data_IF_003646466435
#
_entry.id   IF_003646466435
#
_cell.length_a   1.000
_cell.length_b   1.000
_cell.length_c   1.000
_cell.angle_alpha   90.00
_cell.angle_beta   90.00
_cell.angle_gamma   90.00
#
_symmetry.space_group_name_H-M   'P 1'
#
loop_
_entity.id
_entity.type
_entity.pdbx_description
1 polymer ?
#
# COMPACT_ATOMS: atom_id res chain seq x y z
N UNK A 1 -17.46 14.60 -4.43
CA UNK A 1 -16.41 14.65 -5.71
C UNK A 1 -15.35 13.77 -5.27
N UNK A 2 -14.49 13.83 -4.34
CA UNK A 2 -13.27 13.51 -3.92
C UNK A 2 -13.45 12.05 -3.82
N UNK A 3 -14.89 11.61 -2.86
CA UNK A 3 -14.97 9.99 -2.88
C UNK A 3 -14.95 9.43 -4.12
N UNK A 4 -15.91 10.00 -4.83
CA UNK A 4 -15.68 9.29 -6.05
C UNK A 4 -14.42 9.05 -7.04
N UNK A 5 -13.43 10.15 -6.66
CA UNK A 5 -12.48 9.98 -7.69
C UNK A 5 -11.58 8.96 -6.66
N UNK A 6 -11.92 8.57 -5.55
CA UNK A 6 -10.83 8.10 -4.78
C UNK A 6 -11.34 6.23 -5.39
N UNK A 7 -12.88 6.27 -5.39
CA UNK A 7 -13.45 4.94 -5.91
C UNK A 7 -13.00 4.34 -7.64
N UNK A 8 -12.81 5.83 -8.43
CA UNK A 8 -12.59 4.93 -9.29
C UNK A 8 -10.88 4.87 -9.63
N UNK A 9 -9.86 5.27 -8.52
CA UNK A 9 -8.60 5.33 -9.01
C UNK A 9 -8.73 3.62 -8.03
N UNK A 10 -8.92 3.59 -6.98
CA UNK A 10 -8.97 2.42 -6.20
C UNK A 10 -9.53 0.96 -7.45
N UNK A 11 -10.40 0.99 -8.12
CA UNK A 11 -11.22 0.13 -9.41
C UNK A 11 -9.99 -0.05 -10.22
N UNK A 12 -9.68 1.01 -10.58
CA UNK A 12 -8.62 0.95 -11.78
C UNK A 12 -7.26 0.21 -11.27
N UNK A 13 -6.69 1.03 -10.37
CA UNK A 13 -5.60 -0.33 -9.70
C UNK A 13 -5.67 -1.48 -9.63
N UNK A 14 -7.09 -2.03 -9.29
CA UNK A 14 -7.36 -3.53 -9.21
C UNK A 14 -7.62 -4.20 -10.39
N UNK A 15 -8.23 -3.37 -11.50
CA UNK A 15 -8.52 -3.79 -12.85
C UNK A 15 -7.04 -4.07 -13.96
N UNK A 16 -6.21 -3.16 -13.22
CA UNK A 16 -4.40 -3.11 -13.86
C UNK A 16 -4.10 -4.83 -13.78
N UNK A 17 -4.12 -4.90 -11.99
CA UNK A 17 -3.24 -5.99 -11.91
C UNK A 17 -4.39 -7.31 -12.50
N UNK A 18 -5.58 -7.26 -12.32
CA UNK A 18 -6.42 -7.81 -13.32
C UNK A 18 -5.77 -8.37 -14.43
N UNK A 19 -5.73 -7.26 -15.49
CA UNK A 19 -4.97 -7.51 -16.89
C UNK A 19 -3.81 -8.20 -16.69
N UNK A 20 -3.01 -7.71 -16.26
CA UNK A 20 -1.66 -8.19 -16.04
C UNK A 20 -1.75 -9.83 -15.95
N UNK A 21 -2.92 -10.28 -15.41
CA UNK A 21 -3.03 -11.77 -15.17
C UNK A 21 -2.73 -12.22 -13.95
N UNK A 22 -2.95 -11.32 -13.07
CA UNK A 22 -2.50 -11.87 -11.69
C UNK A 22 -4.43 -12.21 -11.40
N UNK A 23 -4.40 -13.20 -10.36
CA UNK A 23 -5.86 -13.92 -10.38
C UNK A 23 -6.62 -12.27 -9.12
N UNK A 24 -7.80 -12.72 -8.98
CA UNK A 24 -8.25 -11.84 -8.06
C UNK A 24 -7.91 -11.54 -6.88
N UNK A 25 -7.71 -13.22 -5.86
CA UNK A 25 -6.91 -12.54 -4.93
C UNK A 25 -6.00 -11.76 -4.87
N UNK A 26 -5.04 -11.96 -5.73
CA UNK A 26 -3.67 -11.46 -5.89
C UNK A 26 -3.76 -10.02 -6.24
N UNK A 27 -5.15 -9.96 -6.81
CA UNK A 27 -4.69 -8.37 -7.05
C UNK A 27 -5.28 -7.71 -6.11
N UNK A 28 -6.25 -7.86 -5.41
CA UNK A 28 -6.56 -7.37 -4.03
C UNK A 28 -5.25 -6.92 -3.07
N UNK A 29 -4.86 -8.21 -2.80
CA UNK A 29 -3.17 -8.03 -2.18
C UNK A 29 -2.95 -6.98 -2.50
N UNK A 30 -2.33 -6.92 -4.53
CA UNK A 30 -1.54 -6.02 -4.29
C UNK A 30 -2.09 -4.75 -4.31
N UNK A 31 -3.00 -4.69 -4.20
CA UNK A 31 -4.17 -3.25 -4.27
C UNK A 31 -3.80 -2.49 -2.70
N UNK A 32 -4.08 -3.65 -2.01
CA UNK A 32 -4.04 -3.48 -0.18
C UNK A 32 -2.38 -3.08 -0.08
N UNK A 33 -1.12 -3.37 -0.65
CA UNK A 33 -0.37 -3.22 -0.80
C UNK A 33 0.20 -1.73 -1.12
N UNK A 34 -0.28 -1.84 -1.94
CA UNK A 34 0.14 -0.09 -3.27
C UNK A 34 -0.90 0.92 -2.30
N UNK A 35 -1.89 0.60 -1.63
CA UNK A 35 -2.50 1.43 -0.78
C UNK A 35 -1.82 1.70 0.29
N UNK A 36 -1.44 0.92 1.29
CA UNK A 36 -0.20 1.19 2.13
C UNK A 36 0.81 2.09 1.60
N UNK A 37 1.70 1.73 0.62
CA UNK A 37 2.58 2.31 -0.07
C UNK A 37 2.63 3.77 0.12
N UNK A 38 1.21 3.94 -0.55
CA UNK A 38 0.73 5.69 -1.14
C UNK A 38 1.05 6.22 0.15
N UNK A 39 0.43 5.74 1.61
CA UNK A 39 0.13 6.32 2.77
C UNK A 39 1.48 6.54 3.65
N UNK A 40 2.41 5.15 3.00
CA UNK A 40 3.82 5.67 3.52
C UNK A 40 4.85 6.76 2.83
N UNK A 41 4.23 6.58 1.48
CA UNK A 41 4.92 8.12 1.05
C UNK A 41 4.48 9.38 1.11
N UNK A 42 3.39 9.17 1.43
CA UNK A 42 3.18 10.66 1.97
C UNK A 42 3.18 10.88 3.00
N UNK A 43 3.53 10.11 4.23
CA UNK A 43 4.15 10.26 5.25
C UNK A 43 5.50 11.26 5.63
N UNK A 44 6.11 10.38 4.41
CA UNK A 44 7.69 10.35 4.06
C UNK A 44 7.50 12.01 3.63
N UNK A 45 7.20 12.17 2.74
CA UNK A 45 6.48 13.38 2.29
C UNK A 45 6.55 14.86 3.41
N UNK A 46 5.47 14.17 3.94
CA UNK A 46 5.09 15.47 4.76
C UNK A 46 6.12 15.97 5.97
N UNK A 47 6.70 14.54 6.27
CA UNK A 47 7.70 14.70 7.21
C UNK A 47 9.02 15.09 7.05
N UNK A 48 8.94 15.03 5.49
CA UNK A 48 10.14 15.43 4.92
C UNK A 48 11.32 14.58 5.15
N UNK A 49 11.02 13.38 5.35
CA UNK A 49 12.16 12.56 5.92
C UNK A 49 12.95 11.98 4.81
N UNK A 50 14.38 11.87 5.17
CA UNK A 50 15.72 11.81 4.42
C UNK A 50 15.73 9.78 4.30
N UNK A 51 16.58 9.33 3.32
CA UNK A 51 16.27 7.81 3.41
C UNK A 51 17.36 7.45 4.91
N UNK A 52 17.76 8.86 5.44
CA UNK A 52 18.88 8.30 6.12
C UNK A 52 18.22 7.87 7.74
N UNK A 53 17.52 8.96 7.66
CA UNK A 53 16.13 9.04 9.04
C UNK A 53 15.00 7.90 8.36
N UNK A 54 14.71 7.27 7.73
CA UNK A 54 14.11 6.36 7.54
C UNK A 54 14.64 5.24 8.21
N UNK A 55 16.00 4.80 7.45
CA UNK A 55 16.37 3.58 8.24
C UNK A 55 16.59 3.56 9.72
N UNK A 56 16.53 5.20 10.63
CA UNK A 56 16.70 5.16 11.71
C UNK A 56 15.07 4.46 12.30
N UNK A 57 14.45 5.35 11.39
CA UNK A 57 12.83 4.54 12.42
C UNK A 57 11.98 3.37 11.77
N UNK A 58 12.43 3.10 10.76
CA UNK A 58 11.83 1.53 10.44
C UNK A 58 12.95 0.53 10.68
N UNK A 59 14.23 1.26 11.53
CA UNK A 59 14.81 0.13 11.74
C UNK A 59 14.87 -1.16 10.36
N UNK A 60 15.40 -0.48 9.50
CA UNK A 60 15.74 -1.13 7.90
C UNK A 60 17.03 -1.08 7.59
N UNK A 61 17.70 -2.00 6.59
CA UNK A 61 19.18 -1.01 5.90
C UNK A 61 19.14 -0.54 4.65
N UNK A 62 19.60 0.29 4.56
CA UNK A 62 19.60 1.12 2.91
C UNK A 62 18.76 0.73 1.72
N UNK A 63 19.27 -1.06 1.54
CA UNK A 63 18.90 -1.42 0.25
C UNK A 63 17.33 -1.54 0.52
N UNK A 64 16.72 -2.05 1.91
CA UNK A 64 14.96 -1.70 2.02
C UNK A 64 14.31 -0.43 2.10
N UNK A 65 15.62 0.62 2.12
CA UNK A 65 14.93 1.50 2.18
C UNK A 65 14.49 2.22 0.67
N UNK A 66 15.31 1.60 0.07
CA UNK A 66 15.47 2.23 -1.33
C UNK A 66 14.43 1.35 -2.23
N UNK A 67 14.42 0.04 -2.02
CA UNK A 67 12.92 -0.63 -2.43
C UNK A 67 11.94 0.28 -2.30
N UNK A 68 11.57 0.23 -1.07
CA UNK A 68 10.30 1.26 0.00
C UNK A 68 9.63 2.17 -1.39
N UNK A 69 11.63 3.14 -1.47
CA UNK A 69 10.96 4.35 -1.97
C UNK A 69 10.82 4.23 -3.35
N UNK A 70 11.24 3.38 -3.74
CA UNK A 70 11.10 3.04 -5.61
C UNK A 70 10.13 2.47 -5.81
N UNK A 71 8.93 1.95 -4.88
CA UNK A 71 8.20 1.28 -5.03
C UNK A 71 8.00 -0.48 -5.49
N UNK A 72 8.95 -0.72 -5.29
CA UNK A 72 9.60 -2.13 -5.17
C UNK A 72 8.67 -2.74 -3.85
N UNK A 73 7.71 -2.64 -3.85
CA UNK A 73 7.12 -3.43 -3.11
C UNK A 73 6.20 -5.06 -2.79
N UNK A 74 5.88 -5.17 -4.06
CA UNK A 74 5.62 -6.57 -4.11
C UNK A 74 6.17 -7.44 -3.52
N UNK A 75 7.22 -7.47 -2.86
CA UNK A 75 8.15 -8.84 -1.63
C UNK A 75 7.90 -8.24 -0.53
N UNK A 76 6.80 -7.23 -0.42
CA UNK A 76 6.92 -6.33 1.10
C UNK A 76 5.61 -7.30 1.42
N UNK A 77 5.41 -8.13 2.77
CA UNK A 77 4.06 -8.39 3.20
C UNK A 77 3.02 -6.94 3.63
N UNK A 78 1.77 -7.65 3.90
CA UNK A 78 1.41 -6.06 3.91
C UNK A 78 1.78 -5.63 5.59
N UNK A 79 1.79 -7.03 6.51
CA UNK A 79 2.28 -7.07 7.83
C UNK A 79 3.40 -5.83 7.98
N UNK A 80 4.19 -5.92 6.92
CA UNK A 80 5.51 -5.06 6.98
C UNK A 80 5.26 -3.92 6.93
N UNK A 81 4.31 -3.50 5.54
CA UNK A 81 4.22 -2.73 4.95
C UNK A 81 3.22 -1.75 6.27
N UNK A 82 2.06 -2.61 6.91
CA UNK A 82 1.72 -1.75 8.33
C UNK A 82 2.95 -1.29 9.44
N UNK A 83 3.44 -2.00 9.50
CA UNK A 83 4.71 -1.68 11.10
C UNK A 83 5.21 -0.28 10.35
N UNK A 84 5.50 -0.41 9.53
CA UNK A 84 6.17 0.58 8.64
C UNK A 84 5.30 2.31 8.88
N UNK A 85 4.29 2.21 8.64
CA UNK A 85 3.40 2.79 8.84
C UNK A 85 3.39 3.55 10.18
N UNK A 86 3.10 2.54 10.92
CA UNK A 86 2.83 2.45 12.69
C UNK A 86 3.75 3.41 13.24
N UNK A 87 5.22 2.96 12.31
CA UNK A 87 6.42 3.40 12.92
C UNK A 87 6.41 5.30 12.45
N UNK A 88 5.57 5.18 11.58
CA UNK A 88 6.16 6.80 10.68
C UNK A 88 4.76 7.43 11.74
N UNK A 89 3.75 6.94 12.87
CA UNK A 89 2.89 7.54 13.35
C UNK A 89 1.41 7.44 12.54
N UNK A 90 1.34 6.65 11.84
CA UNK A 90 -0.11 6.58 11.31
C UNK A 90 -0.39 5.15 11.79
N UNK A 91 -1.59 5.01 12.18
CA UNK A 91 -2.79 3.72 12.63
C UNK A 91 -3.04 3.45 11.50
N UNK A 92 -3.70 1.68 10.86
CA UNK A 92 -3.95 1.56 10.33
C UNK A 92 -5.59 0.83 10.13
N UNK A 93 -6.21 1.15 9.91
CA UNK A 93 -8.08 0.53 9.89
C UNK A 93 -8.39 0.22 8.95
N UNK A 94 -9.06 -0.86 9.13
CA UNK A 94 -9.61 -1.92 8.51
C UNK A 94 -10.93 -1.89 8.12
N UNK A 95 -11.52 -1.74 7.10
CA UNK A 95 -12.98 -2.18 6.75
C UNK A 95 -13.66 -3.07 5.92
N UNK A 96 -14.70 -3.71 6.31
CA UNK A 96 -14.46 -4.54 5.07
C UNK A 96 -16.45 -4.77 4.22
N UNK A 97 -16.49 -5.50 3.51
CA UNK A 97 -17.87 -4.88 2.88
C UNK A 97 -18.31 -6.37 1.93
N UNK A 98 -19.28 -6.81 1.55
CA UNK A 98 -19.26 -7.87 0.97
C UNK A 98 -19.00 -7.46 -0.38
N UNK A 99 -18.44 -8.33 -1.06
CA UNK A 99 -18.36 -8.68 -2.62
C UNK A 99 -19.29 -8.81 -3.27
N UNK A 100 -19.91 -7.99 -4.39
CA UNK A 100 -21.11 -8.68 -5.30
C UNK A 100 -20.95 -9.26 -5.82
N UNK A 101 -19.23 -10.14 -6.60
CA UNK A 101 -18.69 -11.07 -6.95
C UNK A 101 -19.27 -11.89 -6.32
N UNK A 102 -19.01 -12.47 -5.47
CA UNK A 102 -18.76 -13.24 -4.17
C UNK A 102 -20.34 -14.23 -3.95
N UNK A 103 -21.15 -12.86 -3.64
CA UNK A 103 -22.14 -13.20 -3.58
C UNK A 103 -23.51 -13.02 -4.33
N UNK A 104 -23.10 -13.23 -6.36
CA UNK A 104 -23.51 -14.20 -6.56
C UNK A 104 -23.29 -15.51 -6.82
N UNK A 105 -22.11 -16.00 -6.06
CA UNK A 105 -22.27 -17.10 -6.17
C UNK A 105 -23.31 -18.21 -4.84
#
# INVERSE_FOLDING_TARGET
>A
MRTETDSTSYLSTRSVFEDLGFSAEEAAILELKTTLHIEIMKEIKRQKLTARKLEQILDIPQPRVSELMTGKISKMSVDKLTKYLHRLGREVKITTKKSRKLEAV
#
